data_IF_693862546032
#
_entry.id   IF_693862546032
#
_cell.length_a   1.000
_cell.length_b   1.000
_cell.length_c   1.000
_cell.angle_alpha   90.00
_cell.angle_beta   90.00
_cell.angle_gamma   90.00
#
_symmetry.space_group_name_H-M   'P 1'
#
loop_
_entity.id
_entity.type
_entity.pdbx_description
1 polymer ?
#
# COMPACT_ATOMS: atom_id res chain seq x y z
N UNK A 1 -37.37 -14.09 2.86
CA UNK A 1 -36.47 -13.53 1.83
C UNK A 1 -36.66 -13.58 0.62
N UNK A 2 -36.33 -12.47 -0.33
CA UNK A 2 -36.57 -12.77 -1.35
C UNK A 2 -34.96 -13.55 -2.08
N UNK A 3 -34.87 -13.75 -3.15
CA UNK A 3 -33.90 -14.77 -3.62
C UNK A 3 -32.34 -13.80 -3.62
N UNK A 4 -32.67 -12.31 -3.98
CA UNK A 4 -32.71 -11.14 -3.63
C UNK A 4 -31.47 -10.73 -2.27
N UNK A 5 -32.34 -11.16 -1.21
CA UNK A 5 -31.88 -10.42 -0.13
C UNK A 5 -30.71 -11.85 0.27
N UNK A 6 -30.94 -12.62 -0.03
CA UNK A 6 -29.86 -14.12 0.24
C UNK A 6 -28.54 -13.97 -0.82
N UNK A 7 -28.69 -13.39 -1.65
CA UNK A 7 -27.25 -13.52 -2.66
C UNK A 7 -26.78 -12.20 -2.02
N UNK A 8 -27.61 -11.14 -1.44
CA UNK A 8 -26.83 -9.68 -1.30
C UNK A 8 -26.16 -10.23 0.08
N UNK A 9 -26.98 -11.00 0.78
CA UNK A 9 -26.35 -11.45 2.15
C UNK A 9 -24.87 -12.57 2.44
N UNK A 10 -24.65 -12.72 1.17
CA UNK A 10 -23.36 -13.66 0.83
C UNK A 10 -22.23 -12.50 0.46
N UNK A 11 -21.18 -12.37 1.51
CA UNK A 11 -20.52 -11.62 0.91
C UNK A 11 -19.49 -12.15 -0.04
N UNK A 12 -19.18 -13.53 -0.55
CA UNK A 12 -18.94 -14.06 -1.89
C UNK A 12 -19.72 -13.14 -2.76
N UNK A 13 -21.12 -13.33 -3.07
CA UNK A 13 -21.92 -12.55 -4.11
C UNK A 13 -21.49 -10.94 -4.24
N UNK A 14 -21.26 -10.83 -2.95
CA UNK A 14 -21.20 -8.61 -3.23
C UNK A 14 -19.86 -8.69 -3.57
N UNK A 15 -18.13 -9.37 -3.28
CA UNK A 15 -17.07 -9.30 -3.65
C UNK A 15 -17.24 -9.86 -4.92
N UNK A 16 -18.04 -10.64 -5.07
CA UNK A 16 -17.10 -10.91 -7.04
C UNK A 16 -18.27 -9.70 -7.73
N UNK A 17 -19.64 -8.76 -7.25
CA UNK A 17 -20.66 -7.80 -7.93
C UNK A 17 -19.52 -6.90 -7.83
N UNK A 18 -19.05 -6.48 -6.85
CA UNK A 18 -17.73 -5.38 -7.09
C UNK A 18 -17.37 -5.18 -7.89
N UNK A 19 -16.46 -7.14 -7.62
CA UNK A 19 -15.08 -6.74 -8.95
C UNK A 19 -15.88 -6.71 -10.38
N UNK A 20 -17.13 -7.45 -10.91
CA UNK A 20 -17.65 -7.48 -11.92
C UNK A 20 -18.00 -5.93 -12.68
N UNK A 21 -18.63 -4.84 -11.55
CA UNK A 21 -18.93 -3.99 -11.83
C UNK A 21 -17.86 -3.20 -12.30
N UNK A 22 -16.98 -3.20 -11.51
CA UNK A 22 -15.58 -2.23 -11.05
C UNK A 22 -15.03 -2.70 -12.28
N UNK A 23 -14.40 -4.08 -12.68
CA UNK A 23 -13.80 -4.41 -13.97
C UNK A 23 -14.42 -3.38 -15.42
N UNK A 24 -15.57 -3.86 -15.22
CA UNK A 24 -16.72 -3.32 -16.51
C UNK A 24 -16.59 -1.88 -16.46
N UNK A 25 -16.58 -1.27 -15.40
CA UNK A 25 -16.11 0.58 -15.39
C UNK A 25 -15.03 1.08 -15.69
N UNK A 26 -13.68 -0.16 -14.69
CA UNK A 26 -12.70 0.25 -15.52
C UNK A 26 -12.30 0.16 -16.82
N UNK A 27 -12.56 -0.41 -17.71
CA UNK A 27 -12.59 -0.36 -18.96
C UNK A 27 -12.80 0.59 -19.87
N UNK A 28 -14.25 1.91 -18.91
CA UNK A 28 -14.60 2.61 -19.76
C UNK A 28 -13.50 4.06 -20.21
N UNK A 29 -12.85 4.19 -21.01
CA UNK A 29 -12.16 5.16 -21.44
C UNK A 29 -12.75 6.78 -21.46
N UNK A 30 -12.25 7.78 -20.24
CA UNK A 30 -12.65 9.03 -19.98
C UNK A 30 -12.29 10.69 -21.20
N UNK A 31 -11.60 9.79 -21.78
CA UNK A 31 -11.25 10.34 -22.99
C UNK A 31 -9.57 10.57 -22.34
N UNK A 32 -8.87 11.07 -23.35
CA UNK A 32 -7.38 11.65 -22.83
C UNK A 32 -6.70 10.09 -22.90
N UNK A 33 -7.01 8.73 -22.79
CA UNK A 33 -6.59 7.71 -22.32
C UNK A 33 -6.15 7.27 -21.05
N UNK A 34 -7.64 8.26 -20.20
CA UNK A 34 -7.75 7.97 -18.34
C UNK A 34 -8.78 6.74 -18.61
N UNK A 35 -8.19 5.58 -17.89
CA UNK A 35 -8.37 4.27 -17.70
C UNK A 35 -8.37 4.03 -16.32
N UNK A 36 -9.76 3.74 -15.83
CA UNK A 36 -9.26 3.66 -14.02
C UNK A 36 -8.78 1.85 -14.11
N UNK A 37 -9.00 0.91 -14.32
CA UNK A 37 -8.46 -0.67 -14.75
C UNK A 37 -8.31 -1.22 -13.55
N UNK A 38 -7.69 -1.88 -13.03
CA UNK A 38 -8.07 -2.45 -11.83
C UNK A 38 -8.24 -1.90 -10.72
N UNK A 39 -8.25 -0.95 -10.69
CA UNK A 39 -8.48 0.32 -9.72
C UNK A 39 -10.30 1.06 -9.69
N UNK A 40 -10.93 -0.09 -10.93
CA UNK A 40 -12.31 0.15 -11.05
C UNK A 40 -13.19 -0.82 -9.53
N UNK A 41 -12.76 -1.67 -9.24
CA UNK A 41 -13.45 -3.06 -8.32
C UNK A 41 -13.02 -1.84 -7.02
N UNK A 42 -12.03 -0.81 -6.44
CA UNK A 42 -12.25 0.01 -5.23
C UNK A 42 -13.71 1.32 -5.43
N UNK A 43 -13.76 1.45 -6.77
CA UNK A 43 -14.99 2.74 -6.40
C UNK A 43 -16.04 2.08 -7.00
N UNK A 44 -16.07 0.73 -7.35
CA UNK A 44 -17.46 -0.23 -7.13
C UNK A 44 -17.98 -0.50 -5.72
N UNK A 45 -16.76 -1.05 -5.27
CA UNK A 45 -16.73 -1.04 -3.99
C UNK A 45 -17.43 -0.28 -2.52
N UNK A 46 -16.93 1.30 -3.07
CA UNK A 46 -17.29 2.54 -2.18
C UNK A 46 -18.46 2.89 -2.35
N UNK A 47 -18.99 2.10 -3.82
CA UNK A 47 -20.95 2.58 -4.09
C UNK A 47 -21.45 1.81 -3.59
N UNK A 48 -21.13 0.18 -3.28
CA UNK A 48 -21.55 -0.66 -3.05
C UNK A 48 -22.03 -0.60 -0.67
N UNK A 49 -20.74 -0.56 -0.81
CA UNK A 49 -20.73 -0.19 0.65
C UNK A 49 -21.14 0.95 1.35
N UNK A 50 -21.60 1.69 0.33
CA UNK A 50 -22.09 3.05 0.77
C UNK A 50 -23.91 2.54 0.59
N UNK A 51 -24.22 1.68 0.06
CA UNK A 51 -25.47 1.00 -0.10
C UNK A 51 -25.89 0.07 1.15
N UNK A 52 -25.08 -0.02 2.15
CA UNK A 52 -25.38 -1.08 3.36
C UNK A 52 -24.43 -2.42 3.01
N UNK A 53 -23.95 -2.79 1.72
CA UNK A 53 -23.61 -3.85 1.58
C UNK A 53 -22.32 -3.97 2.51
N UNK A 54 -21.91 -5.30 2.96
CA UNK A 54 -20.84 -5.34 3.96
C UNK A 54 -20.63 -7.02 3.34
N UNK A 55 -18.96 -6.92 3.51
CA UNK A 55 -17.98 -8.90 3.06
C UNK A 55 -17.29 -8.72 4.78
N UNK A 56 -17.10 -9.85 4.78
CA UNK A 56 -16.45 -10.80 5.81
C UNK A 56 -14.75 -9.94 5.68
N UNK A 57 -14.29 -8.72 7.07
CA UNK A 57 -13.31 -8.32 7.21
C UNK A 57 -11.78 -9.56 6.50
N UNK A 58 -12.30 -10.71 6.98
CA UNK A 58 -11.23 -12.27 6.28
C UNK A 58 -10.80 -12.26 5.02
N UNK A 59 -11.83 -11.42 4.07
CA UNK A 59 -11.23 -11.77 2.74
C UNK A 59 -10.53 -10.24 2.47
N UNK A 60 -10.05 -9.48 3.07
CA UNK A 60 -9.13 -8.38 2.84
C UNK A 60 -7.57 -8.94 3.19
N UNK A 61 -8.00 -9.38 3.76
CA UNK A 61 -6.32 -10.44 4.42
C UNK A 61 -6.39 -11.12 3.95
N UNK A 62 -7.22 -12.25 3.45
CA UNK A 62 -6.76 -13.14 2.18
C UNK A 62 -6.10 -12.82 1.13
N UNK A 63 -7.09 -11.63 0.55
CA UNK A 63 -6.68 -11.19 -0.92
C UNK A 63 -5.27 -10.40 -0.98
N UNK A 64 -5.19 -9.83 -0.21
CA UNK A 64 -3.87 -8.83 -0.12
C UNK A 64 -2.85 -9.72 0.22
N UNK A 65 -2.86 -10.78 1.32
CA UNK A 65 -2.16 -11.94 1.35
C UNK A 65 -1.52 -12.59 0.04
N UNK A 66 -2.54 -13.27 -0.81
CA UNK A 66 -2.32 -13.71 -2.43
C UNK A 66 -1.63 -12.66 -3.35
N UNK A 67 -1.89 -11.39 -3.14
CA UNK A 67 -1.55 -10.44 -4.22
C UNK A 67 -0.47 -10.15 -3.79
N UNK A 68 -0.06 -10.01 -2.44
CA UNK A 68 1.63 -9.81 -2.26
C UNK A 68 2.66 -10.56 -2.33
N UNK A 69 1.57 -11.72 -1.83
CA UNK A 69 3.06 -13.52 -2.25
C UNK A 69 3.25 -12.81 -4.09
N UNK A 70 2.38 -12.93 -4.84
CA UNK A 70 2.57 -13.30 -5.74
C UNK A 70 3.68 -11.86 -6.34
N UNK A 71 3.37 -10.40 -6.09
CA UNK A 71 4.10 -9.72 -6.53
C UNK A 71 5.58 -9.75 -5.88
N UNK A 72 5.72 -9.91 -5.05
CA UNK A 72 6.93 -10.37 -3.91
C UNK A 72 7.61 -11.51 -4.96
N UNK A 73 7.27 -12.76 -5.49
CA UNK A 73 8.03 -13.55 -6.27
C UNK A 73 8.58 -12.81 -7.72
N UNK A 74 7.44 -11.97 -7.99
CA UNK A 74 8.06 -11.66 -9.29
C UNK A 74 8.99 -10.49 -9.11
N UNK A 75 8.98 -9.63 -8.41
CA UNK A 75 10.00 -8.72 -7.62
C UNK A 75 11.02 -9.26 -7.08
N UNK A 76 11.21 -10.49 -6.87
CA UNK A 76 12.19 -11.12 -6.36
C UNK A 76 13.55 -11.45 -7.25
N UNK A 77 13.08 -11.26 -8.82
CA UNK A 77 14.07 -11.26 -9.77
C UNK A 77 14.78 -9.52 -10.21
N UNK A 78 14.23 -9.02 -9.24
CA UNK A 78 15.22 -7.78 -9.82
C UNK A 78 15.60 -7.04 -8.75
N UNK A 79 15.38 -7.55 -6.91
CA UNK A 79 15.55 -6.83 -6.27
C UNK A 79 16.93 -6.95 -5.96
N UNK A 80 17.85 -7.41 -6.28
CA UNK A 80 19.28 -7.43 -5.95
C UNK A 80 19.90 -6.29 -7.13
N UNK A 81 19.19 -5.87 -8.08
CA UNK A 81 19.33 -4.79 -9.33
C UNK A 81 18.99 -3.45 -8.67
N UNK A 82 17.81 -3.58 -8.09
CA UNK A 82 16.99 -2.58 -7.79
C UNK A 82 17.99 -2.00 -5.92
N UNK A 83 18.26 -3.09 -5.22
CA UNK A 83 19.19 -2.47 -4.08
C UNK A 83 20.11 -1.74 -4.70
N UNK A 84 21.00 -2.67 -5.39
CA UNK A 84 22.36 -1.99 -5.45
C UNK A 84 22.22 -0.53 -6.44
N UNK A 85 21.14 -0.18 -7.43
CA UNK A 85 21.09 0.96 -8.13
C UNK A 85 20.71 2.00 -6.77
N UNK A 86 19.48 1.64 -6.28
CA UNK A 86 18.66 2.88 -5.23
C UNK A 86 18.97 2.66 -3.73
N UNK A 87 19.60 1.55 -3.48
CA UNK A 87 19.18 0.86 -2.09
C UNK A 87 18.92 2.20 -0.91
N UNK A 88 20.20 3.09 -1.19
CA UNK A 88 20.33 4.64 -0.20
C UNK A 88 18.66 5.48 -0.40
N UNK A 89 18.66 5.41 -1.86
CA UNK A 89 17.29 6.17 -2.00
C UNK A 89 16.18 6.26 -1.81
N UNK A 90 16.27 4.41 -1.30
CA UNK A 90 14.73 3.74 -1.12
C UNK A 90 15.08 4.42 0.56
N UNK A 91 15.88 3.98 1.48
CA UNK A 91 15.80 4.72 2.82
C UNK A 91 15.56 6.25 3.25
N UNK A 92 16.30 7.08 2.18
CA UNK A 92 15.79 8.56 2.11
C UNK A 92 14.75 8.72 1.98
N UNK A 93 13.94 8.34 1.12
CA UNK A 93 12.48 8.55 1.01
C UNK A 93 11.19 7.99 1.80
N UNK A 94 11.69 6.47 2.91
CA UNK A 94 11.06 5.80 3.68
C UNK A 94 11.39 6.76 5.10
N UNK A 95 12.36 8.02 5.18
CA UNK A 95 12.24 8.50 6.43
C UNK A 95 11.51 9.90 5.67
N UNK A 96 11.67 10.72 4.58
CA UNK A 96 11.12 11.49 4.49
C UNK A 96 9.73 11.75 4.50
N UNK A 97 8.63 10.94 3.90
CA UNK A 97 7.49 10.77 3.54
C UNK A 97 7.28 10.98 5.32
N UNK A 98 7.01 9.82 5.47
CA UNK A 98 6.65 10.18 7.15
C UNK A 98 6.87 11.77 7.83
N UNK A 99 8.70 11.94 7.86
CA UNK A 99 9.01 13.07 8.62
C UNK A 99 7.79 13.94 7.65
N UNK A 100 7.90 14.23 6.52
CA UNK A 100 6.84 15.41 6.00
C UNK A 100 5.18 15.04 7.01
N UNK A 101 5.20 13.97 6.94
CA UNK A 101 3.99 13.68 7.64
C UNK A 101 3.09 14.10 8.99
N UNK A 102 4.59 14.03 10.20
CA UNK A 102 4.39 14.33 11.48
C UNK A 102 5.18 15.77 11.36
N UNK A 103 5.56 16.23 10.54
CA UNK A 103 5.28 18.20 10.64
C UNK A 103 4.30 18.80 10.53
N UNK A 104 3.58 18.22 8.89
CA UNK A 104 2.66 18.37 9.28
C UNK A 104 1.22 18.61 9.74
N UNK A 105 1.26 17.51 10.45
CA UNK A 105 0.23 16.89 10.93
C UNK A 105 0.53 17.75 12.99
N UNK A 106 1.52 18.26 13.21
CA UNK A 106 2.13 18.92 14.27
C UNK A 106 1.98 20.63 13.78
N UNK A 107 1.55 20.55 12.21
CA UNK A 107 1.17 21.84 12.52
C UNK A 107 -0.18 22.27 12.39
N UNK A 108 -1.01 21.30 11.67
CA UNK A 108 -2.18 21.05 11.93
C UNK A 108 -3.19 21.29 13.43
N UNK A 109 -2.34 20.60 14.26
CA UNK A 109 -2.60 20.67 15.70
C UNK A 109 -2.14 22.12 15.95
N UNK A 110 -1.21 22.39 15.94
CA UNK A 110 -0.57 23.18 16.47
C UNK A 110 -1.19 25.05 16.21
N UNK A 111 -1.78 25.25 15.06
CA UNK A 111 -1.81 26.00 13.98
C UNK A 111 -3.00 26.33 13.20
N UNK A 112 -3.35 25.39 11.91
CA UNK A 112 -4.16 25.51 11.61
C UNK A 112 -5.93 25.20 11.77
N UNK A 113 -5.62 23.84 12.55
CA UNK A 113 -6.92 22.97 13.05
C UNK A 113 -6.62 23.29 14.65
N UNK A 114 -6.34 24.35 15.33
CA UNK A 114 -6.13 24.66 16.71
C UNK A 114 -7.49 24.01 17.35
N UNK A 115 -8.20 24.26 16.90
CA UNK A 115 -9.92 23.70 17.71
C UNK A 115 -10.53 22.79 17.40
N UNK A 116 -9.87 21.49 16.50
CA UNK A 116 -10.23 20.63 16.17
C UNK A 116 -9.42 19.63 17.32
N UNK A 117 -10.39 18.33 17.66
CA UNK A 117 -9.51 17.29 18.71
C UNK A 117 -8.15 16.87 18.22
N UNK A 118 -7.30 17.05 19.33
CA UNK A 118 -5.65 16.80 18.69
C UNK A 118 -5.81 15.52 18.64
N UNK A 119 -6.31 14.50 19.59
CA UNK A 119 -6.70 13.01 19.21
C UNK A 119 -6.42 12.93 17.82
N UNK A 120 -8.13 13.03 17.59
CA UNK A 120 -8.58 12.80 15.76
C UNK A 120 -7.30 13.42 14.73
N UNK A 121 -6.31 14.40 14.66
CA UNK A 121 -5.91 15.19 14.20
C UNK A 121 -4.26 14.19 14.21
N UNK A 122 -3.68 14.09 15.37
CA UNK A 122 -2.95 13.22 15.16
C UNK A 122 -3.32 11.52 14.39
N UNK A 123 -4.25 10.99 14.90
CA UNK A 123 -4.92 10.24 14.17
C UNK A 123 -4.54 10.35 12.40
N UNK A 124 -4.78 11.45 12.04
CA UNK A 124 -5.06 11.86 10.95
C UNK A 124 -3.08 11.69 10.12
N UNK A 125 -2.41 11.67 10.55
CA UNK A 125 -0.92 11.16 10.12
C UNK A 125 -1.16 9.50 9.77
N UNK A 126 -1.10 8.56 10.83
CA UNK A 126 -1.03 7.09 10.51
C UNK A 126 -1.83 6.96 9.74
N UNK A 127 -3.16 7.37 9.26
CA UNK A 127 -4.28 7.27 8.28
C UNK A 127 -3.82 7.51 7.01
N UNK A 128 -3.39 8.54 6.62
CA UNK A 128 -3.31 9.83 5.50
C UNK A 128 -1.67 8.66 5.04
N UNK A 129 -0.96 8.43 5.79
CA UNK A 129 0.37 7.68 5.17
C UNK A 129 -0.15 5.81 5.24
N UNK A 130 -1.10 5.09 5.46
CA UNK A 130 -1.93 3.88 6.29
C UNK A 130 -0.98 3.15 6.43
N UNK A 131 -0.06 3.82 7.48
CA UNK A 131 0.34 3.04 8.38
C UNK A 131 0.12 2.46 9.88
N UNK A 132 -0.83 1.04 9.97
CA UNK A 132 -1.34 0.57 11.12
C UNK A 132 -0.04 0.08 12.31
N UNK A 133 1.03 -0.14 12.13
CA UNK A 133 2.01 0.05 12.76
C UNK A 133 2.29 1.16 13.97
N UNK A 134 2.14 2.11 13.30
CA UNK A 134 2.29 3.66 13.52
C UNK A 134 0.71 3.99 14.12
N UNK A 135 -0.64 3.47 14.27
CA UNK A 135 -1.63 3.45 14.84
C UNK A 135 -1.34 2.58 16.24
N UNK A 136 -0.92 1.54 16.20
CA UNK A 136 -0.92 0.38 17.27
C UNK A 136 0.32 1.67 18.42
N UNK A 137 1.58 2.11 17.68
CA UNK A 137 2.68 2.70 18.45
C UNK A 137 1.94 4.12 19.22
N UNK A 138 0.99 4.75 18.74
CA UNK A 138 0.30 6.09 19.02
C UNK A 138 -0.27 5.61 20.39
N UNK A 139 -1.65 4.52 20.18
CA UNK A 139 -2.18 4.27 20.96
C UNK A 139 -1.91 3.17 22.28
N UNK A 140 -0.47 3.06 22.36
CA UNK A 140 -0.13 2.38 23.69
C UNK A 140 0.48 3.35 24.27
N UNK A 141 0.99 5.25 23.83
CA UNK A 141 1.69 5.57 24.20
C UNK A 141 0.51 6.89 24.68
N UNK A 142 -0.70 6.82 24.39
CA UNK A 142 -1.93 7.92 24.55
C UNK A 142 -2.39 7.09 25.76
N UNK A 143 -3.49 8.35 26.79
CA UNK A 143 -4.54 7.99 27.85
C UNK A 143 -5.79 7.50 26.51
N UNK A 144 -6.60 6.78 27.20
CA UNK A 144 -7.38 5.95 26.67
C UNK A 144 -8.56 6.55 25.82
N UNK A 145 -8.72 7.41 26.64
CA UNK A 145 -9.56 8.82 25.60
C UNK A 145 -8.88 9.54 24.68
N UNK A 146 -7.64 9.71 24.50
CA UNK A 146 -7.33 10.38 23.07
C UNK A 146 -6.80 9.26 22.16
N UNK A 147 -6.61 7.89 22.71
CA UNK A 147 -6.25 6.61 21.85
C UNK A 147 -7.42 6.09 20.79
N UNK A 148 -9.15 6.51 21.62
CA UNK A 148 -10.30 6.75 20.57
C UNK A 148 -10.11 7.69 19.70
N UNK A 149 -9.93 8.71 19.76
CA UNK A 149 -10.24 10.07 18.96
C UNK A 149 -8.72 9.44 18.00
N UNK A 150 -7.80 9.40 18.58
CA UNK A 150 -6.84 8.72 17.19
C UNK A 150 -7.44 7.45 16.35
N UNK A 151 -7.73 6.88 16.91
CA UNK A 151 -8.13 5.30 16.31
C UNK A 151 -9.25 5.55 15.20
N UNK A 152 -10.02 6.83 15.31
CA UNK A 152 -11.50 7.28 14.47
C UNK A 152 -10.44 8.38 13.47
N UNK A 153 -9.62 9.07 13.64
CA UNK A 153 -9.28 10.06 13.14
C UNK A 153 -7.80 8.86 12.16
N UNK A 154 -7.12 7.89 12.35
CA UNK A 154 -6.83 6.89 11.45
C UNK A 154 -7.22 6.39 10.33
N UNK A 155 -9.28 6.02 11.27
CA UNK A 155 -9.82 5.44 9.72
C UNK A 155 -10.16 6.60 9.13
N UNK A 156 -10.61 7.38 9.34
CA UNK A 156 -11.09 8.41 8.09
C UNK A 156 -10.23 8.81 7.07
N UNK A 157 -8.25 8.87 7.79
CA UNK A 157 -7.65 9.31 7.35
C UNK A 157 -6.69 8.35 6.30
N UNK A 158 -7.26 7.15 6.70
CA UNK A 158 -6.83 5.50 6.01
C UNK A 158 -7.20 5.76 4.73
N UNK A 159 -9.03 5.64 4.55
CA UNK A 159 -9.78 5.94 3.47
C UNK A 159 -9.28 7.26 2.35
N UNK A 160 -9.04 8.15 3.00
CA UNK A 160 -8.68 9.58 2.13
C UNK A 160 -7.57 9.23 1.74
N UNK A 161 -6.53 9.06 2.71
CA UNK A 161 -4.91 8.49 2.06
C UNK A 161 -5.09 7.60 1.09
N UNK A 162 -5.84 6.29 1.52
CA UNK A 162 -5.67 5.52 0.29
C UNK A 162 -6.16 5.89 -1.27
N UNK A 163 -7.33 6.83 -0.89
CA UNK A 163 -7.75 7.63 -2.40
C UNK A 163 -6.72 8.58 -3.59
N UNK A 164 -5.79 9.32 -2.07
CA UNK A 164 -5.10 10.23 -2.59
C UNK A 164 -3.78 9.18 -3.67
N UNK A 165 -3.35 8.35 -3.15
CA UNK A 165 -2.45 7.78 -3.72
C UNK A 165 -2.28 6.85 -4.60
N UNK A 166 -3.56 6.13 -4.60
CA UNK A 166 -4.29 4.99 -5.36
C UNK A 166 -4.59 6.45 -6.83
N UNK A 167 -5.15 7.49 -6.89
CA UNK A 167 -5.24 8.37 -7.87
C UNK A 167 -4.12 8.93 -8.69
N UNK A 168 -3.51 9.72 -7.47
CA UNK A 168 -2.09 9.95 -8.11
C UNK A 168 -1.42 8.95 -8.84
N UNK A 169 -1.06 7.43 -8.21
CA UNK A 169 -0.28 6.76 -9.45
C UNK A 169 -1.06 6.18 -10.31
N UNK A 170 -2.00 6.22 -11.14
CA UNK A 170 -2.98 6.35 -11.80
C UNK A 170 -3.08 7.78 -13.04
N UNK A 171 -3.16 8.76 -11.93
CA UNK A 171 -3.32 10.04 -12.82
C UNK A 171 -1.57 10.47 -13.32
N UNK A 172 -1.00 10.51 -12.33
CA UNK A 172 0.67 11.39 -12.59
C UNK A 172 1.16 11.17 -13.92
N UNK A 173 1.05 9.55 -14.62
CA UNK A 173 1.83 9.09 -15.79
C UNK A 173 0.94 9.57 -16.81
N UNK A 174 -0.60 9.75 -16.71
CA UNK A 174 -1.50 9.85 -17.76
C UNK A 174 -1.24 12.06 -18.50
N UNK A 175 -1.35 12.45 -16.98
CA UNK A 175 -1.09 14.08 -16.80
C UNK A 175 0.04 14.60 -17.26
N UNK A 176 1.25 14.07 -17.03
CA UNK A 176 2.76 13.99 -17.50
C UNK A 176 2.72 14.13 -19.28
N UNK A 177 2.53 12.95 -19.91
CA UNK A 177 1.87 12.58 -21.08
C UNK A 177 3.19 11.43 -20.93
N UNK A 178 3.41 10.60 -20.07
CA UNK A 178 4.84 9.89 -20.03
C UNK A 178 5.01 8.55 -20.47
N UNK A 179 6.27 8.57 -21.34
CA UNK A 179 6.35 7.17 -22.08
C UNK A 179 6.29 6.37 -21.07
N UNK A 180 5.86 5.45 -20.73
CA UNK A 180 5.68 4.30 -19.88
C UNK A 180 6.86 3.25 -20.32
N UNK A 181 6.98 3.30 -21.99
CA UNK A 181 7.77 2.49 -22.26
C UNK A 181 9.57 2.68 -22.02
N UNK A 182 9.25 3.68 -22.41
CA UNK A 182 10.81 4.72 -22.41
C UNK A 182 11.15 4.61 -20.64
N UNK A 183 10.10 4.76 -19.77
CA UNK A 183 10.71 4.43 -18.32
C UNK A 183 11.08 2.82 -17.81
N UNK A 184 10.44 2.00 -18.77
CA UNK A 184 10.89 0.64 -18.16
C UNK A 184 12.13 0.68 -18.96
N UNK A 185 12.51 0.67 -19.90
CA UNK A 185 13.47 0.77 -21.16
C UNK A 185 14.80 1.55 -19.76
N UNK A 186 14.61 2.73 -19.03
CA UNK A 186 15.67 3.36 -18.70
C UNK A 186 15.46 2.65 -17.11
N UNK A 187 14.76 1.84 -16.78
CA UNK A 187 15.06 0.78 -15.07
C UNK A 187 15.45 -0.49 -16.07
N UNK A 188 15.14 -1.24 -17.08
CA UNK A 188 16.02 -2.26 -17.36
C UNK A 188 17.46 -1.98 -17.54
N UNK A 189 18.14 -0.81 -18.52
CA UNK A 189 18.91 -0.58 -18.86
C UNK A 189 19.89 -0.26 -17.42
N UNK A 190 19.45 0.44 -16.20
CA UNK A 190 20.47 0.43 -14.86
C UNK A 190 20.26 -0.64 -14.08
N UNK A 191 20.10 -1.45 -14.20
CA UNK A 191 19.47 -2.81 -13.72
C UNK A 191 20.79 -3.60 -14.03
N UNK A 192 20.36 -3.28 -15.44
CA UNK A 192 21.51 -4.31 -16.06
C UNK A 192 22.88 -3.69 -15.91
N UNK A 193 23.48 -2.88 -15.97
CA UNK A 193 24.67 -1.97 -15.59
C UNK A 193 25.48 -2.36 -14.46
N UNK A 194 24.21 -2.94 -12.97
CA UNK A 194 25.11 -3.52 -11.92
C UNK A 194 24.88 -4.82 -11.84
N UNK A 195 24.15 -5.36 -12.43
CA UNK A 195 23.88 -6.84 -12.38
C UNK A 195 24.33 -7.90 -13.29
N UNK A 196 25.48 -8.66 -13.30
CA UNK A 196 25.97 -9.35 -14.25
C UNK A 196 24.77 -10.24 -14.61
N UNK A 197 24.65 -10.24 -15.80
CA UNK A 197 23.24 -11.64 -16.61
C UNK A 197 23.38 -13.06 -16.02
N UNK A 198 24.43 -13.28 -15.33
CA UNK A 198 24.55 -14.34 -14.73
C UNK A 198 23.61 -14.18 -13.32
N UNK A 199 22.52 -14.09 -13.25
CA UNK A 199 21.72 -14.04 -12.07
C UNK A 199 21.80 -15.89 -11.71
N UNK A 200 21.39 -16.19 -10.20
CA UNK A 200 21.38 -17.92 -9.95
C UNK A 200 20.85 -18.38 -10.85
N UNK A 201 21.16 -19.25 -11.84
CA UNK A 201 20.71 -20.02 -12.55
C UNK A 201 19.59 -21.27 -11.90
N UNK A 202 18.34 -20.82 -11.23
CA UNK A 202 17.03 -20.99 -10.80
C UNK A 202 16.52 -21.31 -11.64
N UNK A 203 16.02 -22.88 -11.83
CA UNK A 203 14.99 -23.76 -12.60
C UNK A 203 13.74 -22.71 -12.35
N UNK A 204 13.20 -22.72 -13.27
CA UNK A 204 11.37 -22.03 -12.78
C UNK A 204 10.57 -23.28 -13.29
N UNK A 205 9.35 -23.16 -11.86
CA UNK A 205 8.30 -24.50 -12.64
C UNK A 205 7.15 -23.22 -13.03
N UNK A 206 6.39 -23.65 -13.73
CA UNK A 206 5.14 -22.81 -14.07
C UNK A 206 4.11 -22.34 -12.98
N UNK A 207 3.83 -23.03 -12.15
CA UNK A 207 3.30 -22.39 -10.62
C UNK A 207 3.49 -23.87 -9.42
N UNK A 208 3.79 -23.19 -8.45
CA UNK A 208 4.01 -24.34 -6.92
C UNK A 208 3.17 -23.70 -6.16
N UNK A 209 2.37 -24.86 -6.25
CA UNK A 209 1.21 -24.78 -5.08
C UNK A 209 1.79 -24.57 -3.80
N UNK A 210 2.57 -26.01 -3.42
CA UNK A 210 3.70 -25.83 -2.30
C UNK A 210 4.37 -24.59 -1.94
N UNK A 211 5.12 -23.88 -2.88
CA UNK A 211 6.01 -22.68 -2.71
C UNK A 211 5.07 -21.56 -2.42
N UNK A 212 4.12 -21.43 -3.10
CA UNK A 212 3.17 -20.19 -3.08
C UNK A 212 2.52 -20.53 -1.66
N UNK A 213 2.24 -21.36 -1.04
CA UNK A 213 1.71 -21.85 0.53
C UNK A 213 2.91 -21.69 0.97
N UNK A 214 3.80 -21.41 1.06
CA UNK A 214 5.16 -21.12 1.57
C UNK A 214 5.12 -20.31 2.04
N UNK A 215 5.19 -20.04 1.45
CA UNK A 215 5.96 -18.09 0.91
C UNK A 215 4.65 -17.43 1.89
N UNK A 216 2.91 -17.83 2.03
CA UNK A 216 2.14 -17.07 2.51
C UNK A 216 2.48 -17.66 4.55
N UNK A 217 2.80 -18.95 4.20
CA UNK A 217 2.80 -19.53 6.23
C UNK A 217 4.08 -18.84 6.59
N UNK A 218 5.07 -18.66 6.01
CA UNK A 218 6.56 -18.18 6.50
C UNK A 218 6.14 -16.74 6.31
N UNK A 219 5.57 -15.94 5.57
CA UNK A 219 5.82 -14.92 5.49
C UNK A 219 4.51 -14.14 6.86
N UNK A 220 3.45 -15.30 7.06
CA UNK A 220 2.65 -14.25 7.92
C UNK A 220 3.25 -14.80 9.42
N UNK A 221 3.90 -15.67 9.96
CA UNK A 221 4.41 -15.92 10.79
C UNK A 221 5.68 -15.14 11.40
N UNK A 222 6.95 -15.06 9.99
CA UNK A 222 7.40 -13.55 10.12
C UNK A 222 7.23 -12.58 10.39
N UNK A 223 5.84 -11.86 10.00
CA UNK A 223 5.33 -10.74 10.05
C UNK A 223 4.61 -10.49 11.41
N UNK A 224 3.77 -11.72 11.69
CA UNK A 224 3.75 -11.68 13.30
C UNK A 224 4.86 -11.70 14.59
N UNK A 225 6.12 -11.89 14.32
CA UNK A 225 6.60 -11.78 14.72
C UNK A 225 7.01 -10.56 15.71
N UNK A 226 6.72 -9.82 17.08
CA UNK A 226 7.08 -8.82 17.81
C UNK A 226 8.59 -8.32 17.62
N UNK A 227 8.74 -7.27 17.36
CA UNK A 227 10.44 -6.64 17.38
C UNK A 227 10.59 -5.78 18.49
N UNK A 228 11.05 -6.16 19.73
CA UNK A 228 11.28 -4.94 20.68
C UNK A 228 12.10 -4.29 20.46
N UNK A 229 11.58 -2.66 20.23
CA UNK A 229 12.67 -1.68 20.34
C UNK A 229 12.43 -1.14 21.59
N UNK A 230 12.84 -1.60 22.86
CA UNK A 230 13.45 -1.23 23.91
C UNK A 230 12.04 0.34 24.27
N UNK A 231 12.57 1.36 24.60
CA UNK A 231 11.64 2.28 24.98
C UNK A 231 10.39 2.84 23.67
N UNK A 232 10.73 2.12 22.72
CA UNK A 232 10.25 2.50 21.55
C UNK A 232 8.71 1.56 21.47
N UNK A 233 8.52 0.43 22.19
CA UNK A 233 7.46 -0.44 22.43
C UNK A 233 8.22 -2.06 21.54
N UNK A 234 6.59 -2.46 21.02
CA UNK A 234 6.49 -3.84 20.22
C UNK A 234 5.81 -2.97 18.85
N UNK A 235 7.20 -3.30 17.61
CA UNK A 235 6.45 -3.60 16.63
C UNK A 235 6.26 -4.72 15.37
N UNK A 236 5.26 -4.87 14.87
CA UNK A 236 4.77 -5.63 13.82
C UNK A 236 5.49 -5.53 12.62
N UNK A 237 5.74 -6.19 11.80
CA UNK A 237 5.70 -6.24 10.15
C UNK A 237 4.26 -6.40 9.07
N UNK A 238 3.16 -7.32 10.24
CA UNK A 238 1.76 -7.75 9.97
C UNK A 238 1.66 -8.21 8.79
N UNK A 239 0.45 -9.10 8.57
CA UNK A 239 1.19 -10.32 7.44
C UNK A 239 1.27 -9.39 6.29
N UNK A 240 0.95 -8.22 5.72
CA UNK A 240 1.23 -8.21 4.50
C UNK A 240 3.00 -7.99 4.41
N UNK A 241 3.80 -6.97 5.22
CA UNK A 241 5.12 -6.63 4.78
C UNK A 241 5.64 -8.29 5.09
N UNK A 242 5.05 -9.25 6.17
CA UNK A 242 5.85 -10.80 6.78
C UNK A 242 5.47 -11.17 4.84
N UNK A 243 4.83 -11.41 4.58
CA UNK A 243 4.52 -12.20 3.18
C UNK A 243 5.49 -11.25 1.93
N UNK A 244 5.25 -9.83 1.86
CA UNK A 244 6.03 -9.11 0.84
C UNK A 244 7.72 -9.65 0.96
N UNK A 245 8.19 -9.63 2.78
CA UNK A 245 9.87 -10.36 2.48
C UNK A 245 9.87 -11.45 3.00
N UNK A 246 9.05 -12.47 2.99
CA UNK A 246 9.00 -13.87 2.55
C UNK A 246 9.04 -13.98 0.60
N UNK A 247 8.36 -13.58 0.25
CA UNK A 247 8.23 -13.70 -1.08
C UNK A 247 9.50 -13.17 -1.60
N UNK A 248 9.62 -12.11 -1.27
CA UNK A 248 11.23 -11.45 -1.63
C UNK A 248 12.49 -12.19 -1.65
N UNK A 249 12.66 -12.87 -0.87
CA UNK A 249 13.48 -13.76 0.23
C UNK A 249 13.74 -15.10 -0.61
N UNK A 250 12.82 -15.94 -0.40
CA UNK A 250 12.18 -17.10 -0.64
C UNK A 250 12.16 -16.78 -2.39
N UNK A 251 12.15 -15.87 -2.82
CA UNK A 251 11.93 -15.58 -4.56
C UNK A 251 13.06 -15.90 -5.18
N UNK A 252 14.33 -14.87 -4.01
CA UNK A 252 15.75 -14.78 -4.64
C UNK A 252 16.23 -15.89 -4.58
N UNK A 253 15.96 -17.00 -3.37
CA UNK A 253 16.98 -17.91 -3.16
C UNK A 253 16.58 -19.19 -4.31
N UNK A 254 15.17 -18.97 -4.73
CA UNK A 254 14.53 -19.87 -5.93
C UNK A 254 14.08 -21.18 -5.51
N UNK A 255 14.38 -21.58 -4.45
CA UNK A 255 14.09 -23.11 -3.80
C UNK A 255 14.68 -23.52 -2.25
N UNK A 256 13.52 -23.91 -1.85
CA UNK A 256 13.57 -23.91 -0.32
C UNK A 256 13.54 -25.69 -0.17
N UNK A 257 15.05 -26.08 0.06
CA UNK A 257 15.23 -27.77 -0.19
C UNK A 257 14.63 -28.17 -1.35
N UNK A 258 13.48 -29.33 -1.15
CA UNK A 258 12.59 -30.00 -2.29
C UNK A 258 11.75 -28.94 -3.12
N UNK A 259 11.69 -27.50 -2.27
CA UNK A 259 10.35 -27.41 -3.09
C UNK A 259 10.73 -25.97 -3.85
N UNK A 260 10.74 -26.01 -5.02
CA UNK A 260 10.66 -24.92 -5.88
C UNK A 260 10.06 -23.71 -5.69
N UNK A 261 10.44 -22.81 -5.40
CA UNK A 261 9.43 -21.33 -4.66
C UNK A 261 9.70 -20.20 -6.56
N UNK A 262 10.79 -20.15 -6.87
CA UNK A 262 10.52 -19.51 -8.40
C UNK A 262 9.62 -20.13 -9.28
N UNK A 263 8.54 -18.90 -9.59
CA UNK A 263 7.79 -19.42 -10.68
C UNK A 263 7.77 -18.64 -12.16
N UNK A 264 6.93 -19.29 -12.59
CA UNK A 264 7.30 -17.95 -14.06
C UNK A 264 6.47 -16.71 -13.89
N UNK A 265 7.00 -15.88 -14.06
CA UNK A 265 6.17 -14.19 -13.94
C UNK A 265 4.46 -14.02 -14.66
N UNK A 266 5.06 -14.41 -15.52
CA UNK A 266 3.48 -14.86 -16.40
C UNK A 266 2.38 -15.08 -15.51
N UNK A 267 1.99 -16.14 -14.69
CA UNK A 267 0.83 -16.73 -14.31
C UNK A 267 0.91 -16.02 -12.74
N UNK A 268 1.88 -15.43 -12.19
CA UNK A 268 2.13 -14.59 -10.94
C UNK A 268 1.12 -13.31 -11.75
N UNK A 269 1.77 -12.60 -12.23
CA UNK A 269 0.75 -11.64 -13.23
C UNK A 269 -0.60 -11.55 -12.90
N UNK A 270 -0.91 -13.03 -13.75
CA UNK A 270 -2.09 -13.01 -13.95
C UNK A 270 -3.22 -13.34 -12.27
N UNK A 271 -2.33 -14.33 -11.21
CA UNK A 271 -2.70 -14.39 -9.91
C UNK A 271 -2.52 -13.29 -9.08
N UNK A 272 -2.17 -11.78 -9.49
CA UNK A 272 -1.59 -10.66 -9.01
C UNK A 272 -2.88 -9.77 -9.20
N UNK A 273 -3.14 -10.25 -10.99
CA UNK A 273 -4.47 -8.99 -11.04
C UNK A 273 -5.58 -9.44 -10.66
N UNK A 274 -6.27 -10.80 -10.19
CA UNK A 274 -6.81 -11.53 -9.86
C UNK A 274 -7.47 -11.12 -8.48
N UNK A 275 -6.14 -11.28 -7.54
CA UNK A 275 -6.21 -10.98 -6.30
C UNK A 275 -6.38 -9.62 -6.31
N UNK A 276 -5.94 -9.09 -6.54
CA UNK A 276 -5.84 -7.45 -6.80
C UNK A 276 -6.85 -7.10 -6.33
N UNK A 277 -7.85 -7.01 -7.96
CA UNK A 277 -9.35 -6.90 -8.05
C UNK A 277 -10.19 -7.03 -7.00
N UNK A 278 -9.91 -8.16 -6.27
CA UNK A 278 -11.01 -8.87 -5.29
C UNK A 278 -10.32 -7.92 -3.72
N UNK A 279 -9.13 -7.61 -4.04
CA UNK A 279 -8.60 -6.78 -2.44
C UNK A 279 -9.45 -5.63 -2.54
N UNK A 280 -8.99 -4.86 -4.15
CA UNK A 280 -9.62 -3.27 -3.66
C UNK A 280 -11.30 -3.15 -3.51
N UNK A 281 -12.01 -4.26 -4.28
CA UNK A 281 -13.28 -4.38 -3.92
C UNK A 281 -13.73 -4.70 -2.67
N UNK A 282 -12.79 -5.27 -1.61
CA UNK A 282 -13.50 -5.29 -0.32
C UNK A 282 -13.04 -4.22 0.20
N UNK A 283 -12.08 -3.50 0.28
CA UNK A 283 -11.53 -2.48 0.64
C UNK A 283 -12.43 -1.18 0.23
N UNK A 284 -12.79 -1.26 -1.04
CA UNK A 284 -13.82 -0.27 -1.57
C UNK A 284 -15.17 -0.30 -0.40
N UNK A 285 -15.82 -1.29 -0.37
CA UNK A 285 -16.53 -1.71 0.31
C UNK A 285 -16.38 -1.70 1.59
N UNK A 286 -15.61 -1.62 2.18
CA UNK A 286 -15.10 -1.18 3.92
C UNK A 286 -14.96 0.23 4.34
N UNK A 287 -14.80 0.49 3.30
CA UNK A 287 -14.14 2.16 3.09
C UNK A 287 -15.68 2.94 2.92
N UNK A 288 -16.18 2.14 2.05
CA UNK A 288 -17.81 3.14 1.62
C UNK A 288 -19.11 2.69 2.70
N UNK A 289 -18.53 2.09 3.69
CA UNK A 289 -19.74 1.41 4.89
C UNK A 289 -19.78 2.62 5.33
N UNK A 290 -18.46 3.18 5.92
CA UNK A 290 -18.25 4.56 7.24
C UNK A 290 -18.08 5.65 6.55
N UNK A 291 -18.40 6.00 5.20
CA UNK A 291 -17.40 7.35 4.95
C UNK A 291 -18.29 8.78 5.36
N UNK A 292 -19.42 8.46 5.02
CA UNK A 292 -20.42 9.52 5.20
C UNK A 292 -20.90 9.52 6.27
N UNK A 293 -20.91 8.64 7.44
CA UNK A 293 -21.04 9.30 8.81
C UNK A 293 -19.93 9.77 9.50
N UNK A 294 -18.81 9.01 9.60
CA UNK A 294 -17.62 9.64 9.59
C UNK A 294 -17.38 11.48 9.50
N UNK A 295 -17.64 11.79 8.23
CA UNK A 295 -17.69 13.25 7.41
C UNK A 295 -18.47 14.02 7.96
N UNK A 296 -19.85 13.62 8.25
CA UNK A 296 -20.93 13.70 9.15
C UNK A 296 -20.97 14.61 10.74
N UNK A 297 -19.65 13.32 11.24
CA UNK A 297 -20.05 13.43 12.80
C UNK A 297 -18.11 14.05 13.17
N UNK A 298 -17.45 13.95 12.23
CA UNK A 298 -15.85 14.45 12.86
C UNK A 298 -15.27 15.77 11.88
N UNK A 299 -16.23 16.21 10.73
CA UNK A 299 -16.19 16.87 9.95
C UNK A 299 -15.22 17.26 9.00
N UNK A 300 -15.16 18.13 7.99
CA UNK A 300 -14.32 17.96 6.59
C UNK A 300 -12.78 18.44 7.04
N UNK A 301 -12.60 18.88 8.47
CA UNK A 301 -11.32 18.87 8.84
C UNK A 301 -10.55 18.46 8.11
N UNK A 302 -10.74 16.73 9.18
CA UNK A 302 -9.71 16.06 9.01
C UNK A 302 -9.69 15.09 7.56
N UNK A 303 -10.96 15.07 6.99
CA UNK A 303 -10.69 14.58 5.44
C UNK A 303 -9.53 15.82 4.62
N UNK A 304 -9.52 16.67 5.05
CA UNK A 304 -8.78 17.77 4.57
C UNK A 304 -7.21 17.81 4.80
N UNK A 305 -7.29 17.65 6.37
CA UNK A 305 -5.81 17.63 6.66
C UNK A 305 -5.45 16.22 6.52
N UNK A 306 -6.06 15.11 6.44
CA UNK A 306 -5.40 13.93 5.98
C UNK A 306 -5.56 13.70 4.21
N UNK A 307 -6.06 14.38 3.46
CA UNK A 307 -5.96 14.56 2.23
C UNK A 307 -4.36 15.30 1.68
N UNK A 308 -4.25 16.38 2.12
CA UNK A 308 -3.33 17.90 2.45
C UNK A 308 -1.94 16.93 2.83
N UNK A 309 -1.79 15.68 3.62
CA UNK A 309 -0.93 15.52 4.65
C UNK A 309 -0.50 14.30 3.59
N UNK A 310 -1.38 13.75 2.76
CA UNK A 310 -0.86 12.37 1.88
C UNK A 310 -0.53 13.44 0.57
N UNK A 311 -1.05 13.87 -0.21
CA UNK A 311 -1.01 14.80 -1.11
C UNK A 311 1.00 15.95 -0.80
N UNK A 312 0.62 15.91 0.01
CA UNK A 312 2.46 17.20 -0.21
C UNK A 312 3.38 15.62 0.74
N UNK A 313 3.08 14.55 1.35
CA UNK A 313 4.07 13.67 1.48
C UNK A 313 4.42 12.82 0.20
N UNK A 314 3.47 12.91 -0.78
CA UNK A 314 3.87 12.54 -2.00
C UNK A 314 4.56 13.25 -2.90
N UNK A 315 4.06 14.15 -3.10
CA UNK A 315 5.04 15.38 -3.95
C UNK A 315 6.06 15.44 -3.48
N UNK A 316 6.15 15.63 -2.04
CA UNK A 316 7.77 15.28 -1.20
C UNK A 316 8.30 14.72 -1.57
N UNK A 317 7.65 13.79 -2.28
CA UNK A 317 8.26 11.99 -2.43
C UNK A 317 8.71 12.23 -4.14
N UNK A 318 7.65 12.67 -4.85
CA UNK A 318 7.64 12.76 -6.30
C UNK A 318 9.19 13.50 -6.59
N UNK A 319 9.39 15.07 -6.12
CA UNK A 319 10.07 16.11 -5.93
C UNK A 319 11.79 15.32 -5.66
N UNK A 320 11.83 14.28 -4.62
CA UNK A 320 13.19 13.83 -4.10
C UNK A 320 13.49 13.00 -5.18
N UNK A 321 12.69 11.82 -5.59
CA UNK A 321 12.49 10.62 -6.46
C UNK A 321 12.71 11.32 -7.95
N UNK A 322 12.25 11.99 -8.60
CA UNK A 322 11.95 11.98 -9.67
C UNK A 322 12.45 13.61 -10.03
N UNK A 323 13.08 14.51 -9.40
CA UNK A 323 13.63 15.58 -10.31
C UNK A 323 15.18 15.93 -9.24
N UNK A 324 15.41 15.06 -8.46
CA UNK A 324 16.10 15.48 -7.84
C UNK A 324 17.22 14.10 -8.20
N UNK A 325 16.80 13.00 -7.39
CA UNK A 325 17.46 11.63 -8.01
C UNK A 325 17.27 10.88 -9.53
N UNK A 326 16.54 11.66 -10.25
CA UNK A 326 16.36 11.66 -11.47
C UNK A 326 16.18 9.93 -12.03
N UNK A 327 15.42 9.70 -11.17
CA UNK A 327 14.89 8.22 -11.05
C UNK A 327 13.59 7.75 -12.03
N UNK A 328 14.05 6.73 -12.89
CA UNK A 328 12.80 6.18 -13.67
C UNK A 328 11.95 6.11 -12.37
N UNK A 329 10.73 5.97 -13.53
CA UNK A 329 9.46 5.94 -13.22
C UNK A 329 8.76 4.63 -11.96
N UNK A 330 9.59 3.41 -12.56
CA UNK A 330 9.06 2.23 -11.91
C UNK A 330 9.71 2.39 -10.77
N UNK A 331 11.03 2.64 -10.05
CA UNK A 331 11.87 2.72 -9.27
C UNK A 331 11.10 3.94 -8.26
N UNK A 332 11.06 4.94 -9.31
CA UNK A 332 10.08 6.32 -8.10
C UNK A 332 8.89 5.98 -7.87
N UNK A 333 8.28 5.46 -8.38
CA UNK A 333 6.95 5.18 -8.21
C UNK A 333 6.85 3.85 -7.12
N UNK A 334 7.65 2.78 -6.82
CA UNK A 334 7.78 1.94 -6.09
C UNK A 334 8.15 2.58 -4.17
N UNK A 335 9.15 3.91 -4.72
CA UNK A 335 9.80 4.36 -3.37
C UNK A 335 8.63 5.20 -2.85
N UNK A 336 7.71 5.82 -3.92
CA UNK A 336 6.66 6.78 -3.20
C UNK A 336 5.45 5.56 -2.04
N UNK A 337 4.68 4.92 -3.27
CA UNK A 337 4.37 3.58 -2.51
C UNK A 337 4.44 2.73 -1.53
N UNK A 338 6.03 3.02 -1.48
CA UNK A 338 6.65 2.02 0.04
C UNK A 338 7.22 3.16 0.88
N UNK A 339 7.16 4.52 0.76
CA UNK A 339 7.16 5.48 1.53
C UNK A 339 6.07 5.76 2.41
N UNK A 340 4.97 5.89 1.70
CA UNK A 340 3.51 6.14 1.86
C UNK A 340 2.90 4.86 2.68
N UNK A 341 3.61 3.67 2.71
CA UNK A 341 2.82 2.58 3.67
C UNK A 341 2.07 1.81 2.70
N UNK A 342 1.61 2.30 1.94
CA UNK A 342 0.37 1.81 0.93
C UNK A 342 0.77 0.70 -0.57
N UNK A 343 0.27 -0.57 -0.15
CA UNK A 343 0.24 -1.46 -0.67
C UNK A 343 -1.08 -1.25 -2.20
N UNK A 344 -2.52 -0.73 -1.59
CA UNK A 344 -3.01 -0.16 -3.04
C UNK A 344 -2.74 1.08 -3.78
N UNK A 345 -1.47 1.35 -3.21
CA UNK A 345 -0.81 2.91 -3.93
C UNK A 345 0.21 1.83 -4.99
N UNK A 346 0.76 0.61 -4.40
CA UNK A 346 1.42 -0.14 -5.33
C UNK A 346 0.65 -0.74 -6.31
N UNK A 347 -0.43 -1.20 -6.10
CA UNK A 347 -1.04 -2.07 -7.15
C UNK A 347 -1.72 -1.19 -8.02
N UNK A 348 -2.29 0.24 -7.82
CA UNK A 348 -2.88 0.76 -9.00
C UNK A 348 -1.23 1.47 -9.45
N UNK A 349 0.04 1.49 -9.14
CA UNK A 349 1.22 2.01 -9.46
C UNK A 349 1.09 1.01 -11.05
N UNK A 350 1.20 -0.32 -10.59
CA UNK A 350 1.21 -1.35 -11.30
C UNK A 350 0.42 -1.57 -12.37
N UNK A 351 -0.69 -1.75 -12.54
CA UNK A 351 -1.83 -0.95 -12.95
C UNK A 351 -1.26 -0.16 -14.08
N UNK A 352 -1.29 1.14 -13.59
CA UNK A 352 -0.70 2.38 -14.20
C UNK A 352 0.15 2.44 -15.70
N UNK A 353 1.37 1.14 -15.31
CA UNK A 353 2.70 1.17 -15.68
C UNK A 353 2.39 -0.52 -16.50
N UNK A 354 1.61 -1.17 -15.98
CA UNK A 354 1.97 -2.58 -16.35
C UNK A 354 3.59 -3.05 -16.40
N UNK A 355 3.96 -2.64 -14.69
CA UNK A 355 5.32 -3.54 -14.28
C UNK A 355 5.33 -3.81 -13.05
N UNK A 356 5.55 -5.27 -13.02
CA UNK A 356 5.00 -5.82 -11.64
C UNK A 356 6.98 -5.34 -10.46
N UNK A 357 7.79 -4.81 -11.49
CA UNK A 357 9.20 -4.16 -10.74
C UNK A 357 9.05 -3.19 -10.15
N UNK A 358 7.88 -2.74 -9.89
CA UNK A 358 7.22 -1.47 -9.17
C UNK A 358 7.71 -2.24 -7.40
N UNK A 359 7.32 -3.52 -7.62
CA UNK A 359 6.98 -3.65 -5.95
C UNK A 359 8.77 -4.26 -5.71
N UNK A 360 9.52 -4.38 -6.21
CA UNK A 360 11.10 -3.79 -6.13
C UNK A 360 11.23 -2.86 -5.64
N UNK A 361 10.70 -1.89 -5.91
CA UNK A 361 10.83 -0.31 -5.00
C UNK A 361 10.21 -0.42 -3.40
N UNK A 362 8.83 -0.83 -3.73
CA UNK A 362 7.95 -0.65 -2.67
C UNK A 362 8.83 -1.82 -1.46
N UNK A 363 9.01 -3.27 -2.09
CA UNK A 363 9.71 -3.61 -1.26
C UNK A 363 11.36 -3.49 -0.19
N UNK A 364 12.30 -2.25 -0.86
CA UNK A 364 13.02 -1.92 -0.67
C UNK A 364 13.21 -1.02 0.30
N UNK A 365 11.65 -0.20 0.11
CA UNK A 365 10.95 1.62 1.04
C UNK A 365 10.25 1.16 2.30
N UNK A 366 9.40 0.32 2.26
CA UNK A 366 8.46 -0.34 2.96
C UNK A 366 8.86 -0.71 4.19
N UNK A 367 9.37 -1.45 4.65
CA UNK A 367 10.49 -1.71 6.03
C UNK A 367 10.52 -0.71 6.32
N UNK A 368 12.02 0.19 6.26
CA UNK A 368 12.26 1.45 6.65
C UNK A 368 11.00 2.58 6.91
N UNK A 369 10.03 2.50 6.05
CA UNK A 369 9.02 3.71 6.42
C UNK A 369 8.42 3.16 7.43
N UNK A 370 8.07 1.72 7.63
CA UNK A 370 7.16 1.38 8.68
C UNK A 370 7.89 1.76 9.92
N UNK A 371 9.22 1.70 10.03
CA UNK A 371 9.89 1.86 11.32
C UNK A 371 10.17 3.52 11.59
N UNK A 372 10.12 4.90 10.48
CA UNK A 372 9.88 5.48 10.65
C UNK A 372 8.94 6.28 11.31
N UNK A 373 7.64 5.35 10.44
CA UNK A 373 6.21 5.85 11.32
C UNK A 373 6.24 5.51 12.28
N UNK A 374 6.24 4.16 13.07
CA UNK A 374 6.34 3.80 14.38
C UNK A 374 6.45 4.89 15.57
N UNK A 375 8.01 5.53 14.89
CA UNK A 375 8.93 6.28 15.69
C UNK A 375 8.09 7.73 15.83
N UNK A 376 7.65 8.55 14.79
CA UNK A 376 7.37 9.53 14.52
C UNK A 376 5.70 9.73 14.77
N UNK A 377 5.32 8.25 15.05
CA UNK A 377 3.36 8.38 15.79
C UNK A 377 4.58 8.83 17.12
N UNK A 378 5.09 8.02 17.75
CA UNK A 378 5.03 8.53 19.38
C UNK A 378 6.12 9.65 19.42
N UNK A 379 6.49 10.13 18.81
CA UNK A 379 7.10 11.65 18.91
C UNK A 379 6.34 12.24 18.90
N UNK A 380 5.33 12.14 17.99
CA UNK A 380 3.93 12.89 17.97
C UNK A 380 3.19 13.25 19.01
N UNK A 381 3.30 12.59 19.68
CA UNK A 381 2.47 11.97 21.01
C UNK A 381 3.12 12.44 22.14
N UNK A 382 4.27 12.99 22.14
CA UNK A 382 5.35 13.01 22.80
C UNK A 382 5.15 14.82 23.06
N UNK A 383 5.67 15.31 21.79
CA UNK A 383 5.29 16.74 21.33
C UNK A 383 4.54 17.32 21.71
N UNK A 384 3.01 16.79 21.26
CA UNK A 384 1.80 17.43 20.66
C UNK A 384 0.89 17.46 22.45
N UNK A 385 0.82 18.45 23.24
CA UNK A 385 -0.36 19.21 24.04
C UNK A 385 -1.78 18.43 23.69
N UNK A 386 -2.15 17.32 24.85
CA UNK A 386 -3.28 16.77 24.97
C UNK A 386 -4.47 17.37 25.58
#
# INVERSE_FOLDING_TARGET
MTLIDTLLGSGIFVLFLAVLIGMGFGRIDFGRGIKFGVAGPLFAGLVLGHLGLTVPNSYSGLTLALFVAAVGLIAAHEIEGTVKTYGLNFIGISVLMPTIGVALTYVWVTVVFADASTGLMMGSFSGALTSSPGLGSAIEALPEAAAQQYQIGHSVGYVVGVLVIVMFQQLYPVVTGMDIDAEKRRFSEKVSEVVDEEGPGVEEVTFSVIGFALVLVVGSVLGSIPIPLGPIGLITLGTTGGVLIAALVLGYLGRVGPITVRMETGILSEIRAFTLAMFLAVTGIDAGAGLIETISEYGLQIVVASGLNSIIAILGGLVVTRFIWEMDWIHAAGGIVGGHTDTKGLAAAIDATDSDEIAAGYGNTYPFALLAMVIYAKLLVAVVPL
#
